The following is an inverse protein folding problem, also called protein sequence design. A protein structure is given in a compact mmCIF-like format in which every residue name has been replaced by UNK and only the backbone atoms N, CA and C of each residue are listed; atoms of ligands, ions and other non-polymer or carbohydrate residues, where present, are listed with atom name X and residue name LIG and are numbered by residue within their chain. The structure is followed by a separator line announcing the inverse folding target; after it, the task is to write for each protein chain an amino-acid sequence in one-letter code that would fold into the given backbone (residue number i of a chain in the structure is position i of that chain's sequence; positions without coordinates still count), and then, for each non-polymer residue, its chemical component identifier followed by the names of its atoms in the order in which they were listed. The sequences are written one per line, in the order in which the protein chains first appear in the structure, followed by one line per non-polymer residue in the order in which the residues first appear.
data_IF_245734834748
#
_entry.id   IF_245734834748
#
_cell.length_a   1.000
_cell.length_b   1.000
_cell.length_c   1.000
_cell.angle_alpha   90.00
_cell.angle_beta   90.00
_cell.angle_gamma   90.00
#
_symmetry.space_group_name_H-M   'P 1'
#
loop_
_entity.id
_entity.type
_entity.pdbx_description
1 polymer ?
#
# COMPACT_ATOMS: atom_id res chain seq x y z
N UNK A 1 4.54 -31.76 12.47
CA UNK A 1 5.76 -30.93 11.30
C UNK A 1 5.85 -29.97 11.52
N UNK A 2 6.95 -29.24 12.72
CA UNK A 2 7.19 -27.62 12.95
C UNK A 2 8.47 -27.78 12.57
N UNK A 3 9.26 -27.15 11.50
CA UNK A 3 9.45 -26.50 10.89
C UNK A 3 9.51 -25.11 10.20
N UNK A 4 9.88 -24.23 11.74
CA UNK A 4 10.05 -22.63 11.31
C UNK A 4 11.00 -22.55 12.53
N UNK A 5 12.09 -22.51 12.65
CA UNK A 5 13.84 -22.46 12.91
C UNK A 5 14.03 -21.50 11.59
N UNK A 6 14.02 -19.96 11.55
CA UNK A 6 14.83 -19.38 10.67
C UNK A 6 14.16 -18.08 9.88
N UNK A 7 13.05 -17.41 10.39
CA UNK A 7 12.46 -16.02 9.62
C UNK A 7 13.34 -14.89 10.75
N UNK A 8 14.69 -14.64 9.77
CA UNK A 8 15.22 -13.26 10.18
C UNK A 8 14.91 -12.94 9.54
N UNK A 9 14.04 -11.32 10.79
CA UNK A 9 13.32 -10.47 10.06
C UNK A 9 13.94 -9.20 9.34
N UNK A 10 13.67 -8.55 8.19
CA UNK A 10 14.23 -7.95 7.09
C UNK A 10 14.45 -6.60 7.98
N UNK A 11 15.93 -6.47 8.06
CA UNK A 11 16.56 -5.20 8.58
C UNK A 11 15.52 -4.62 7.73
N UNK A 12 15.90 -3.01 9.09
CA UNK A 12 15.00 -1.76 8.81
C UNK A 12 14.95 -1.14 7.55
N UNK A 13 16.58 -1.33 7.53
CA UNK A 13 17.10 -0.51 6.24
C UNK A 13 16.50 -1.31 4.88
N UNK A 14 16.21 -2.41 4.64
CA UNK A 14 15.17 -3.21 3.97
C UNK A 14 13.65 -3.04 3.61
N UNK A 15 13.45 -2.65 4.96
CA UNK A 15 11.82 -2.61 5.64
C UNK A 15 11.24 -1.32 4.72
N UNK A 16 12.43 -0.12 4.94
CA UNK A 16 12.59 1.07 4.46
C UNK A 16 11.85 1.15 3.25
N UNK A 17 12.40 0.59 2.07
CA UNK A 17 11.57 0.08 0.46
C UNK A 17 10.36 -0.01 0.51
N UNK A 18 9.90 -0.49 1.48
CA UNK A 18 8.24 -0.83 1.18
C UNK A 18 7.50 0.50 1.47
N UNK A 19 6.52 0.57 0.36
CA UNK A 19 5.70 1.77 0.58
C UNK A 19 4.93 1.92 1.66
N UNK A 20 3.49 0.31 2.22
CA UNK A 20 3.50 0.39 2.97
C UNK A 20 3.50 -1.02 3.79
N UNK A 21 3.19 -0.82 4.92
CA UNK A 21 3.32 -2.08 6.07
C UNK A 21 1.40 -2.39 6.36
N UNK A 22 0.73 -3.40 6.10
CA UNK A 22 -0.50 -3.75 6.06
C UNK A 22 -0.31 -4.73 7.36
N UNK A 23 -1.49 -4.82 8.11
CA UNK A 23 -2.11 -5.51 8.79
C UNK A 23 -3.42 -6.36 8.28
N UNK A 24 -2.84 -7.73 8.01
CA UNK A 24 -4.10 -8.69 7.62
C UNK A 24 -4.72 -9.40 8.87
N UNK A 25 -6.08 -8.98 9.30
CA UNK A 25 -6.49 -10.14 10.41
C UNK A 25 -6.77 -11.01 9.70
N UNK A 26 -7.22 -12.19 10.34
CA UNK A 26 -8.07 -12.80 10.03
C UNK A 26 -9.97 -12.59 9.35
N UNK A 27 -10.59 -13.28 8.68
CA UNK A 27 -11.79 -12.67 8.09
C UNK A 27 -12.55 -12.90 9.25
N UNK A 28 -13.78 -12.47 9.63
CA UNK A 28 -14.57 -12.86 10.54
C UNK A 28 -15.10 -14.01 10.15
N UNK A 29 -15.77 -14.50 10.93
CA UNK A 29 -16.66 -16.19 11.02
C UNK A 29 -17.49 -16.42 9.47
N UNK A 30 -18.10 -15.54 9.72
CA UNK A 30 -19.39 -15.11 8.27
C UNK A 30 -18.39 -15.17 6.91
N UNK A 31 -17.62 -14.46 7.13
CA UNK A 31 -16.61 -14.27 6.04
C UNK A 31 -15.97 -15.69 5.70
N UNK A 32 -15.35 -16.25 6.52
CA UNK A 32 -14.67 -17.51 6.71
C UNK A 32 -15.76 -18.46 6.10
N UNK A 33 -16.52 -18.26 6.26
CA UNK A 33 -17.75 -19.89 6.03
C UNK A 33 -17.87 -19.41 4.62
N UNK A 34 -17.69 -18.16 4.16
CA UNK A 34 -18.36 -18.01 2.78
C UNK A 34 -17.18 -18.00 1.61
N UNK A 35 -16.16 -18.56 2.51
CA UNK A 35 -14.62 -18.48 1.84
C UNK A 35 -14.56 -20.24 1.18
N UNK A 36 -15.04 -21.12 2.56
CA UNK A 36 -15.55 -22.58 2.36
C UNK A 36 -15.94 -22.70 1.88
N UNK A 37 -17.38 -22.01 1.57
CA UNK A 37 -19.18 -22.46 1.01
C UNK A 37 -18.04 -22.18 -0.60
N UNK A 38 -18.08 -21.42 -1.25
CA UNK A 38 -17.50 -20.99 -2.78
C UNK A 38 -15.82 -21.89 -2.78
N UNK A 39 -15.07 -22.23 -1.87
CA UNK A 39 -14.59 -23.14 -2.06
C UNK A 39 -15.17 -25.09 -2.66
N UNK A 40 -15.65 -24.97 -1.45
CA UNK A 40 -16.67 -26.41 -1.66
C UNK A 40 -17.71 -26.34 -2.83
N UNK A 41 -17.96 -25.55 -3.63
CA UNK A 41 -19.02 -25.30 -4.57
C UNK A 41 -17.83 -25.33 -6.20
N UNK A 42 -16.72 -25.65 -5.92
CA UNK A 42 -15.75 -25.60 -6.90
C UNK A 42 -14.88 -24.30 -7.50
N UNK A 43 -15.35 -23.17 -7.06
CA UNK A 43 -14.46 -21.76 -6.86
C UNK A 43 -13.02 -21.92 -6.78
N UNK A 44 -12.79 -21.69 -8.43
CA UNK A 44 -11.12 -22.01 -8.04
C UNK A 44 -10.41 -20.16 -8.08
N UNK A 45 -9.77 -19.81 -7.29
CA UNK A 45 -9.07 -18.77 -7.58
C UNK A 45 -7.95 -18.52 -8.25
N UNK A 46 -7.49 -19.34 -9.18
CA UNK A 46 -6.56 -19.57 -10.23
C UNK A 46 -7.39 -19.35 -11.19
N UNK A 47 -8.69 -19.43 -11.80
CA UNK A 47 -9.21 -19.30 -12.76
C UNK A 47 -10.09 -18.13 -12.73
N UNK A 48 -9.32 -17.24 -12.97
CA UNK A 48 -10.04 -16.09 -13.02
C UNK A 48 -11.24 -15.89 -13.96
N UNK A 49 -10.94 -16.53 -15.41
CA UNK A 49 -12.28 -16.25 -16.08
C UNK A 49 -13.55 -17.11 -15.44
N UNK A 50 -13.38 -18.58 -15.10
CA UNK A 50 -14.49 -19.12 -14.55
C UNK A 50 -14.88 -18.23 -13.28
N UNK A 51 -14.03 -17.77 -12.57
CA UNK A 51 -14.42 -16.39 -11.80
C UNK A 51 -15.15 -15.21 -12.33
N UNK A 52 -15.78 -14.76 -13.96
CA UNK A 52 -15.99 -14.38 -14.20
C UNK A 52 -15.20 -12.65 -14.38
N UNK A 53 -14.04 -12.31 -13.95
CA UNK A 53 -13.56 -11.67 -13.84
C UNK A 53 -12.35 -11.32 -15.24
N UNK A 54 -12.65 -10.19 -15.63
CA UNK A 54 -12.30 -9.58 -16.86
C UNK A 54 -11.12 -8.14 -16.76
N UNK A 55 -10.42 -8.62 -17.87
CA UNK A 55 -9.88 -6.83 -17.25
C UNK A 55 -10.30 -5.98 -17.75
N UNK A 56 -10.12 -4.75 -16.74
CA UNK A 56 -10.87 -3.66 -17.35
C UNK A 56 -9.33 -2.48 -17.49
N UNK A 57 -8.53 -2.38 -17.31
CA UNK A 57 -7.22 -1.86 -17.76
C UNK A 57 -6.45 -2.87 -18.03
N UNK A 58 -5.34 -2.13 -18.85
CA UNK A 58 -3.83 -2.62 -19.97
C UNK A 58 -3.14 -1.84 -19.16
N UNK A 59 -1.75 -2.31 -19.63
CA UNK A 59 -0.67 -1.91 -19.68
C UNK A 59 -0.30 -0.13 -19.45
N UNK A 60 -0.82 -0.20 -20.82
CA UNK A 60 -0.86 1.57 -21.51
C UNK A 60 -1.92 2.63 -20.26
N UNK A 61 -3.17 1.74 -19.92
CA UNK A 61 -3.83 2.77 -19.01
C UNK A 61 -3.23 2.92 -17.56
N UNK A 62 -2.28 1.53 -17.14
CA UNK A 62 -1.10 1.94 -16.41
C UNK A 62 -0.31 3.05 -16.27
N UNK A 63 0.15 2.97 -17.14
CA UNK A 63 1.03 4.03 -17.57
C UNK A 63 0.74 5.47 -17.74
N UNK A 64 -0.49 5.90 -18.24
CA UNK A 64 -1.32 7.09 -18.24
C UNK A 64 -1.79 7.46 -16.92
N UNK A 65 -2.18 6.42 -15.78
CA UNK A 65 -2.82 6.80 -14.66
C UNK A 65 -1.42 7.25 -14.02
N UNK A 66 -0.34 6.18 -14.13
CA UNK A 66 1.24 6.85 -13.81
C UNK A 66 1.49 8.56 -13.62
N UNK A 67 1.17 8.89 -15.19
CA UNK A 67 2.02 9.72 -15.64
C UNK A 67 0.63 10.98 -14.72
N UNK A 68 -0.15 10.94 -14.83
CA UNK A 68 -1.66 11.29 -14.68
C UNK A 68 -1.18 11.81 -13.27
N UNK A 69 -0.71 11.04 -11.61
CA UNK A 69 -0.41 11.11 -10.87
C UNK A 69 0.51 11.99 -10.70
N UNK A 70 1.38 11.96 -11.23
CA UNK A 70 2.73 12.54 -11.71
C UNK A 70 2.44 14.23 -11.87
N UNK A 71 1.49 14.34 -12.55
CA UNK A 71 0.70 15.82 -12.88
C UNK A 71 -0.21 16.62 -11.74
N UNK A 72 -0.17 15.62 -10.50
CA UNK A 72 -1.02 16.07 -8.99
C UNK A 72 -0.04 17.46 -8.32
N UNK A 73 -0.69 18.62 -8.55
CA UNK A 73 -0.09 19.38 -8.05
C UNK A 73 0.06 19.64 -6.48
N UNK A 74 0.90 19.61 -6.39
CA UNK A 74 1.33 19.93 -4.47
C UNK A 74 2.06 21.52 -4.24
N UNK A 75 1.14 21.83 -2.87
CA UNK A 75 1.77 23.37 -2.39
C UNK A 75 3.22 22.86 -1.87
N UNK A 76 3.59 24.02 -1.92
CA UNK A 76 5.07 24.12 -1.09
C UNK A 76 4.59 23.75 0.38
N UNK A 77 3.51 24.59 0.88
CA UNK A 77 2.86 23.99 2.39
C UNK A 77 2.50 23.10 2.81
N UNK A 78 2.56 22.14 1.64
CA UNK A 78 1.59 20.40 2.30
C UNK A 78 3.51 19.96 2.19
N UNK A 79 4.32 20.08 1.25
CA UNK A 79 5.80 19.68 1.37
C UNK A 79 6.67 20.05 2.66
N UNK A 80 6.32 20.67 3.01
CA UNK A 80 6.42 21.67 4.08
C UNK A 80 5.80 20.40 5.53
N UNK A 81 4.80 20.15 5.18
CA UNK A 81 4.18 19.74 6.28
C UNK A 81 4.27 18.29 6.06
N UNK A 82 4.92 17.58 4.88
CA UNK A 82 5.20 16.49 5.00
C UNK A 82 6.37 16.44 5.44
N UNK A 83 7.67 17.12 5.59
CA UNK A 83 9.12 17.47 6.32
C UNK A 83 8.48 17.30 7.86
N UNK A 84 7.80 18.05 8.50
CA UNK A 84 7.53 18.35 9.52
C UNK A 84 6.48 16.90 10.49
N UNK A 85 6.22 16.37 9.77
CA UNK A 85 5.65 15.07 10.16
C UNK A 85 6.79 14.14 10.36
N UNK A 86 7.17 13.94 9.68
CA UNK A 86 8.46 12.94 9.29
C UNK A 86 9.73 13.26 10.62
N UNK A 87 9.79 14.75 10.87
CA UNK A 87 10.53 15.04 11.20
C UNK A 87 9.94 14.56 12.84
N UNK A 88 9.19 15.26 12.98
CA UNK A 88 8.58 14.77 14.20
C UNK A 88 8.66 13.54 14.50
N UNK A 89 9.00 12.25 14.16
CA UNK A 89 9.07 11.19 14.41
C UNK A 89 10.30 10.64 14.65
N UNK A 90 11.09 11.38 14.08
CA UNK A 90 12.98 10.90 14.07
C UNK A 90 13.41 12.27 15.44
N UNK A 91 13.02 13.19 15.99
CA UNK A 91 12.52 13.79 17.20
C UNK A 91 12.21 13.06 18.49
N UNK A 92 11.11 12.59 18.04
CA UNK A 92 9.89 11.59 19.45
C UNK A 92 10.93 10.70 20.41
N UNK A 93 11.10 11.18 21.12
CA UNK A 93 11.73 9.97 22.30
C UNK A 93 10.73 8.56 22.35
N UNK A 94 9.67 8.48 22.33
CA UNK A 94 8.88 7.54 21.72
C UNK A 94 8.70 6.42 20.80
N UNK A 95 10.31 6.42 19.87
CA UNK A 95 10.17 5.95 18.66
C UNK A 95 11.54 5.71 18.70
N UNK A 96 12.55 4.72 18.07
CA UNK A 96 13.59 3.93 17.82
C UNK A 96 14.30 4.75 16.71
N UNK A 97 13.17 4.76 15.59
CA UNK A 97 13.56 5.06 14.44
C UNK A 97 12.94 5.91 14.08
N UNK A 98 12.76 7.25 13.36
CA UNK A 98 11.82 7.95 12.80
C UNK A 98 12.16 7.65 11.14
N UNK A 99 10.96 8.15 10.52
CA UNK A 99 10.75 8.46 8.76
C UNK A 99 12.08 8.67 8.30
N UNK A 100 12.60 8.09 7.01
CA UNK A 100 13.34 8.33 6.32
C UNK A 100 12.78 9.43 5.57
N UNK A 101 14.46 9.77 4.50
CA UNK A 101 13.75 10.32 3.38
C UNK A 101 13.28 9.83 2.27
N UNK A 102 13.33 8.86 2.74
CA UNK A 102 12.56 7.92 1.47
C UNK A 102 11.38 7.67 1.73
N UNK A 103 11.10 7.30 3.27
CA UNK A 103 9.60 7.45 3.62
C UNK A 103 8.84 8.56 3.47
N UNK A 104 9.34 10.33 3.61
CA UNK A 104 8.93 11.65 3.55
C UNK A 104 8.03 11.75 1.49
N UNK A 105 9.36 11.23 0.52
CA UNK A 105 8.38 10.89 -0.53
C UNK A 105 7.79 10.32 -0.83
N UNK A 106 7.72 8.98 0.22
CA UNK A 106 6.64 8.13 -0.18
C UNK A 106 5.91 8.91 0.13
N UNK A 107 5.62 9.34 1.38
CA UNK A 107 4.15 9.38 1.83
C UNK A 107 3.78 10.72 0.96
N UNK A 108 4.18 11.51 0.37
CA UNK A 108 3.90 12.37 -0.57
C UNK A 108 3.74 12.05 -1.98
N UNK A 109 4.26 10.80 -2.57
CA UNK A 109 3.82 9.97 -3.73
C UNK A 109 2.15 9.50 -3.57
N UNK A 110 2.09 9.19 -2.20
CA UNK A 110 0.90 8.04 -1.92
C UNK A 110 -0.28 9.24 -1.85
N UNK A 111 -0.20 10.86 -1.13
CA UNK A 111 -0.71 11.65 -0.68
C UNK A 111 -1.50 11.92 -2.56
N UNK A 112 -0.30 12.10 -3.27
CA UNK A 112 -0.69 12.56 -4.79
C UNK A 112 -1.73 11.13 -5.62
N UNK A 113 -1.28 10.42 -5.18
CA UNK A 113 -1.97 9.03 -6.00
C UNK A 113 -3.31 9.23 -5.18
N UNK A 114 -3.39 9.50 -4.23
CA UNK A 114 -4.60 9.24 -3.45
C UNK A 114 -5.40 10.81 -3.78
N UNK A 115 -5.25 11.66 -4.07
CA UNK A 115 -6.04 13.22 -4.98
C UNK A 115 -6.53 12.51 -6.11
N UNK A 116 -5.57 12.06 -6.87
CA UNK A 116 -5.80 11.59 -8.06
C UNK A 116 -6.90 10.46 -7.89
N UNK A 117 -6.76 9.32 -7.34
CA UNK A 117 -8.05 8.77 -7.23
C UNK A 117 -9.31 9.10 -6.67
N UNK A 118 -9.05 9.91 -6.16
CA UNK A 118 -10.58 10.65 -5.68
C UNK A 118 -10.98 11.61 -5.98
N UNK A 119 -10.67 11.98 -7.17
CA UNK A 119 -10.80 12.93 -8.47
C UNK A 119 -10.42 14.33 -8.34
N UNK A 120 -9.39 14.52 -7.47
CA UNK A 120 -8.83 15.76 -7.19
C UNK A 120 -7.03 15.75 -8.03
N UNK A 121 -6.63 16.74 -8.57
CA UNK A 121 -5.51 17.37 -9.22
C UNK A 121 -4.44 18.13 -8.20
N UNK A 122 -5.05 18.18 -6.58
CA UNK A 122 -4.24 19.29 -6.44
C UNK A 122 -3.90 18.63 -4.89
N UNK A 123 -2.88 18.60 -3.78
CA UNK A 123 -2.70 18.12 -2.37
C UNK A 123 -1.74 19.28 -1.99
#
# INVERSE_FOLDING_TARGET
PVEYEGTYPLPEAQLDRFLLKLTVPLPSRHDEINVLTRHADGFNPRDLKAAGIRPVAGPADLEAARSAVAKTSVSPEIAGYVVDICRATRESPSLALGVSPRGATALLSTARAWAWLTGRDYV
#
